data_IF_616623755558
#
_entry.id   IF_616623755558
#
_cell.length_a   1.000
_cell.length_b   1.000
_cell.length_c   1.000
_cell.angle_alpha   90.00
_cell.angle_beta   90.00
_cell.angle_gamma   90.00
#
_symmetry.space_group_name_H-M   'P 1'
#
loop_
_entity.id
_entity.type
_entity.pdbx_description
1 polymer ?
#
# COMPACT_ATOMS: atom_id res chain seq x y z
N UNK A 1 35.30 68.23 3.16
CA UNK A 1 35.43 68.07 2.05
C UNK A 1 35.94 66.68 1.22
N UNK A 2 35.11 65.93 0.30
CA UNK A 2 35.33 64.08 0.15
C UNK A 2 36.11 64.46 -0.87
N UNK A 3 37.43 63.23 -0.79
CA UNK A 3 37.89 63.32 -2.22
C UNK A 3 37.51 62.20 -3.04
N UNK A 4 37.45 61.95 -4.23
CA UNK A 4 36.56 61.17 -5.08
C UNK A 4 37.32 59.93 -5.06
N UNK A 5 36.45 59.09 -5.43
CA UNK A 5 36.96 57.19 -6.11
C UNK A 5 36.04 57.31 -6.61
N UNK A 6 37.20 56.76 -8.13
CA UNK A 6 36.20 56.59 -9.51
C UNK A 6 35.93 55.13 -9.41
N UNK A 7 34.97 54.70 -10.12
CA UNK A 7 34.57 53.20 -10.14
C UNK A 7 34.73 53.40 -11.90
N UNK A 8 35.45 52.98 -12.69
CA UNK A 8 35.59 52.04 -13.76
C UNK A 8 34.53 50.78 -14.02
N UNK A 9 33.09 51.04 -14.63
CA UNK A 9 32.09 50.11 -15.13
C UNK A 9 32.47 49.27 -16.86
N UNK A 10 33.08 47.85 -15.95
CA UNK A 10 33.36 47.20 -17.30
C UNK A 10 31.49 46.97 -17.99
N UNK A 11 31.71 46.83 -19.02
CA UNK A 11 30.83 46.90 -20.17
C UNK A 11 30.61 44.96 -20.16
N UNK A 12 29.32 44.77 -19.75
CA UNK A 12 28.43 43.49 -19.68
C UNK A 12 27.40 43.35 -20.70
N UNK A 13 27.65 43.28 -22.05
CA UNK A 13 26.74 42.70 -23.12
C UNK A 13 25.45 42.21 -22.22
N UNK A 14 24.51 42.33 -22.91
CA UNK A 14 23.19 42.18 -22.81
C UNK A 14 22.46 41.60 -21.28
N UNK A 15 21.63 42.64 -20.93
CA UNK A 15 20.87 42.28 -19.82
C UNK A 15 19.85 40.95 -20.92
N UNK A 16 19.09 40.20 -20.08
CA UNK A 16 17.98 39.17 -20.03
C UNK A 16 17.69 39.52 -18.57
N UNK A 17 16.70 39.89 -18.36
CA UNK A 17 16.09 40.22 -16.84
C UNK A 17 15.63 39.37 -16.15
N UNK A 18 16.71 39.50 -15.11
CA UNK A 18 16.31 38.38 -13.99
C UNK A 18 15.01 38.55 -13.19
N UNK A 19 14.30 37.46 -13.77
CA UNK A 19 12.74 37.23 -13.30
C UNK A 19 13.22 36.96 -11.61
N UNK A 20 12.35 38.07 -11.64
CA UNK A 20 12.41 37.69 -9.31
C UNK A 20 12.07 36.44 -9.08
N UNK A 21 12.90 35.52 -8.87
CA UNK A 21 12.08 34.04 -7.99
C UNK A 21 11.19 34.54 -7.03
N UNK A 22 9.90 34.13 -7.76
CA UNK A 22 9.06 34.01 -7.03
C UNK A 22 9.12 33.22 -5.37
N UNK A 23 8.41 34.24 -4.26
CA UNK A 23 8.70 33.59 -2.98
C UNK A 23 8.65 32.28 -2.54
N UNK A 24 9.12 31.40 -2.80
CA UNK A 24 9.47 30.32 -2.59
C UNK A 24 8.84 30.18 -1.21
N UNK A 25 7.37 29.66 -0.84
CA UNK A 25 6.67 29.61 0.43
C UNK A 25 7.42 28.78 1.22
N UNK A 26 7.91 29.21 2.33
CA UNK A 26 8.63 28.41 3.73
C UNK A 26 9.44 27.14 3.04
N UNK A 27 10.43 27.79 3.48
CA UNK A 27 11.25 26.45 3.66
C UNK A 27 10.43 24.98 4.57
N UNK A 28 10.08 23.84 3.84
CA UNK A 28 10.02 23.12 4.73
C UNK A 28 10.58 22.41 5.97
N UNK A 29 11.87 22.81 6.12
CA UNK A 29 12.99 22.89 7.17
C UNK A 29 12.78 23.34 8.38
N UNK A 30 11.78 24.60 8.22
CA UNK A 30 11.68 25.72 9.34
C UNK A 30 10.25 25.09 9.64
N UNK A 31 10.12 24.67 9.36
CA UNK A 31 8.39 24.37 9.79
C UNK A 31 8.71 23.06 9.50
N UNK A 32 9.49 22.12 9.94
CA UNK A 32 9.52 20.99 10.44
C UNK A 32 10.21 21.25 12.22
N UNK A 33 11.12 21.71 12.10
CA UNK A 33 11.37 22.55 13.40
C UNK A 33 10.59 23.11 14.08
N UNK A 34 9.86 23.84 14.12
CA UNK A 34 8.51 24.77 14.73
C UNK A 34 7.45 24.04 15.28
N UNK A 35 7.36 23.34 14.16
CA UNK A 35 5.83 22.07 14.01
C UNK A 35 5.53 20.80 13.77
N UNK A 36 6.79 19.89 14.35
CA UNK A 36 6.98 18.68 14.89
C UNK A 36 5.42 18.07 14.16
N UNK A 37 4.44 18.19 15.19
CA UNK A 37 3.47 17.69 15.06
C UNK A 37 2.42 17.44 14.20
N UNK A 38 2.47 18.73 13.25
CA UNK A 38 2.06 19.24 12.45
C UNK A 38 2.29 18.22 10.53
N UNK A 39 3.48 17.90 10.88
CA UNK A 39 4.01 17.05 9.98
C UNK A 39 3.65 15.57 9.71
N UNK A 40 1.91 15.84 9.49
CA UNK A 40 1.87 14.41 8.90
C UNK A 40 2.42 14.12 7.37
N UNK A 41 3.65 13.59 7.45
CA UNK A 41 3.99 12.71 6.38
C UNK A 41 4.08 11.46 6.04
N UNK A 42 3.13 10.96 6.81
CA UNK A 42 2.53 9.86 6.77
C UNK A 42 2.14 9.60 4.90
N UNK A 43 2.69 8.66 4.19
CA UNK A 43 1.97 8.59 2.76
C UNK A 43 0.61 8.32 3.04
N UNK A 44 -0.28 9.04 2.76
CA UNK A 44 -1.76 8.84 2.25
C UNK A 44 -1.56 7.44 1.12
N UNK A 45 -1.40 5.99 2.05
CA UNK A 45 -1.72 4.87 1.26
C UNK A 45 -3.30 5.31 0.15
N UNK A 46 -3.45 5.12 -0.80
CA UNK A 46 -4.69 5.22 -1.63
C UNK A 46 -4.80 3.93 -1.98
N UNK A 47 -6.57 3.89 -1.94
CA UNK A 47 -7.14 2.73 -1.78
C UNK A 47 -7.40 3.19 -3.78
N UNK A 48 -7.24 1.76 -4.10
CA UNK A 48 -7.70 1.50 -5.44
C UNK A 48 -7.68 0.62 -6.23
N UNK A 49 -9.40 0.06 -6.94
CA UNK A 49 -9.27 -0.55 -7.14
C UNK A 49 -8.46 -1.70 -7.92
N UNK A 50 -8.46 -2.93 -7.91
CA UNK A 50 -7.78 -4.03 -9.18
C UNK A 50 -8.59 -4.04 -10.11
N UNK A 51 -8.03 -3.31 -11.14
CA UNK A 51 -8.78 -3.55 -12.44
C UNK A 51 -7.97 -4.91 -13.22
N UNK A 52 -8.75 -4.91 -14.40
CA UNK A 52 -8.00 -6.17 -15.53
C UNK A 52 -7.72 -7.53 -14.83
N UNK A 53 -8.48 -7.86 -13.89
CA UNK A 53 -8.81 -9.02 -13.21
C UNK A 53 -9.01 -10.42 -14.22
N UNK A 54 -8.44 -11.19 -14.14
CA UNK A 54 -9.06 -12.51 -15.02
C UNK A 54 -10.30 -12.90 -14.27
N UNK A 55 -11.37 -13.55 -14.71
CA UNK A 55 -12.43 -14.18 -14.53
C UNK A 55 -12.11 -14.99 -13.39
N UNK A 56 -10.97 -16.37 -13.54
CA UNK A 56 -10.83 -17.26 -12.81
C UNK A 56 -9.92 -16.56 -11.44
N UNK A 57 -9.29 -16.09 -11.64
CA UNK A 57 -7.95 -15.60 -10.71
C UNK A 57 -9.68 -14.82 -9.59
N UNK A 58 -10.32 -14.00 -10.36
CA UNK A 58 -11.22 -13.36 -9.24
C UNK A 58 -12.22 -14.75 -8.62
N UNK A 59 -12.98 -15.66 -9.44
CA UNK A 59 -13.33 -16.91 -8.66
C UNK A 59 -13.13 -17.45 -7.64
N UNK A 60 -11.52 -17.63 -7.97
CA UNK A 60 -10.62 -18.93 -7.05
C UNK A 60 -10.22 -18.12 -6.01
N UNK A 61 -10.08 -16.28 -6.02
CA UNK A 61 -10.36 -15.54 -4.72
C UNK A 61 -11.62 -16.01 -4.26
N UNK A 62 -12.54 -15.81 -4.64
CA UNK A 62 -14.34 -15.75 -3.83
C UNK A 62 -14.24 -17.27 -2.66
N UNK A 63 -13.57 -18.06 -3.80
CA UNK A 63 -13.72 -19.41 -3.12
C UNK A 63 -12.68 -19.55 -1.89
N UNK A 64 -11.35 -18.86 -2.00
CA UNK A 64 -10.61 -18.91 -1.05
C UNK A 64 -11.20 -18.28 0.48
N UNK A 65 -11.81 -17.01 0.28
CA UNK A 65 -12.34 -15.88 0.76
C UNK A 65 -13.20 -16.62 1.65
N UNK A 66 -14.36 -17.07 1.09
CA UNK A 66 -15.36 -17.91 1.63
C UNK A 66 -15.13 -19.16 2.33
N UNK A 67 -13.84 -20.15 2.17
CA UNK A 67 -13.04 -20.71 3.29
C UNK A 67 -12.22 -20.35 3.98
N UNK A 68 -11.93 -19.86 4.16
CA UNK A 68 -11.34 -18.91 5.74
C UNK A 68 -12.72 -18.46 6.17
N UNK A 69 -13.92 -17.49 5.51
CA UNK A 69 -15.14 -17.31 6.37
C UNK A 69 -15.50 -18.74 7.36
N UNK A 70 -15.84 -19.78 6.43
CA UNK A 70 -15.88 -21.04 6.71
C UNK A 70 -14.82 -21.62 8.32
N UNK A 71 -13.90 -21.38 7.77
CA UNK A 71 -12.93 -22.06 8.98
C UNK A 71 -13.34 -21.02 10.30
N UNK A 72 -13.27 -19.54 9.80
CA UNK A 72 -13.80 -18.94 11.18
C UNK A 72 -14.75 -18.81 11.66
N UNK A 73 -15.89 -19.46 11.28
CA UNK A 73 -17.20 -20.01 11.40
C UNK A 73 -17.15 -21.24 12.48
N UNK A 74 -16.44 -22.20 11.72
CA UNK A 74 -16.71 -23.24 12.64
C UNK A 74 -15.56 -23.52 13.42
N UNK A 75 -14.49 -22.38 14.03
CA UNK A 75 -13.88 -22.07 15.37
C UNK A 75 -14.58 -21.32 16.44
N UNK A 76 -15.27 -20.50 15.46
CA UNK A 76 -16.41 -19.98 16.65
C UNK A 76 -17.75 -20.47 17.14
N UNK A 77 -18.30 -21.30 16.15
CA UNK A 77 -19.18 -22.39 16.70
C UNK A 77 -18.07 -23.36 17.85
N UNK A 78 -17.57 -24.09 17.31
CA UNK A 78 -16.42 -24.96 18.25
C UNK A 78 -16.32 -24.47 20.01
N UNK A 79 -15.70 -23.39 19.49
CA UNK A 79 -15.50 -22.16 21.14
C UNK A 79 -17.01 -21.78 21.62
N UNK A 80 -17.97 -21.60 21.01
CA UNK A 80 -19.44 -20.89 21.12
C UNK A 80 -20.36 -22.03 21.87
N UNK A 81 -20.14 -23.05 21.76
CA UNK A 81 -20.88 -23.81 22.79
C UNK A 81 -19.80 -24.11 24.14
N UNK A 82 -19.49 -23.29 24.58
CA UNK A 82 -18.36 -23.28 25.41
C UNK A 82 -18.93 -21.34 26.01
N UNK A 83 -19.06 -20.68 25.48
CA UNK A 83 -19.23 -19.37 26.15
C UNK A 83 -20.23 -18.20 25.29
N UNK A 84 -21.15 -17.60 26.00
CA UNK A 84 -21.93 -16.75 25.82
C UNK A 84 -20.98 -15.34 25.69
N UNK A 85 -21.62 -14.74 24.86
CA UNK A 85 -21.15 -13.24 24.18
C UNK A 85 -19.50 -12.61 23.95
N UNK A 86 -19.55 -12.92 22.28
CA UNK A 86 -17.95 -13.15 21.98
C UNK A 86 -17.99 -12.42 20.97
N UNK A 87 -17.39 -11.04 21.17
CA UNK A 87 -17.08 -10.13 20.23
C UNK A 87 -16.44 -10.67 18.70
N UNK A 88 -17.54 -10.76 17.57
CA UNK A 88 -16.33 -11.11 16.75
C UNK A 88 -15.31 -11.06 16.07
N UNK A 89 -14.33 -12.01 15.46
CA UNK A 89 -13.07 -11.81 15.48
C UNK A 89 -13.34 -10.58 14.13
N UNK A 90 -11.89 -9.88 14.52
CA UNK A 90 -10.75 -8.63 13.54
C UNK A 90 -9.54 -8.95 13.23
N UNK A 91 -9.09 -9.91 12.17
CA UNK A 91 -7.84 -9.80 11.74
C UNK A 91 -7.05 -9.78 10.42
N UNK A 92 -6.19 -9.52 10.58
CA UNK A 92 -5.43 -9.67 9.25
C UNK A 92 -4.86 -10.53 8.60
N UNK A 93 -4.85 -11.92 7.80
CA UNK A 93 -4.20 -12.71 7.66
C UNK A 93 -2.94 -12.33 6.21
N UNK A 94 -1.84 -12.64 6.70
CA UNK A 94 -0.85 -11.79 5.60
C UNK A 94 -0.16 -13.22 5.30
N UNK A 95 -0.11 -13.45 3.56
CA UNK A 95 0.77 -14.55 3.53
C UNK A 95 2.15 -13.91 2.85
N UNK A 96 3.33 -14.37 3.74
CA UNK A 96 4.83 -14.16 3.76
C UNK A 96 5.85 -15.43 3.95
N UNK A 97 6.32 -15.64 2.82
CA UNK A 97 7.24 -16.67 2.71
C UNK A 97 6.97 -18.46 2.86
N UNK A 98 5.52 -18.03 2.37
CA UNK A 98 4.84 -19.48 2.00
C UNK A 98 3.74 -20.10 3.94
N UNK A 99 4.39 -18.74 4.54
CA UNK A 99 3.65 -18.75 5.96
C UNK A 99 2.34 -17.93 5.53
N UNK A 100 1.19 -18.32 6.46
CA UNK A 100 -0.10 -17.39 6.98
C UNK A 100 0.12 -17.04 8.21
N UNK A 101 0.45 -16.17 8.76
CA UNK A 101 0.83 -15.11 9.76
C UNK A 101 -0.62 -14.40 9.56
N UNK A 102 -1.14 -14.27 11.08
CA UNK A 102 -2.25 -13.98 11.61
C UNK A 102 -2.06 -12.62 12.58
N UNK A 103 -2.37 -11.21 12.26
CA UNK A 103 -2.40 -10.07 13.09
C UNK A 103 -4.03 -9.96 13.58
N UNK A 104 -3.67 -9.55 15.20
CA UNK A 104 -5.58 -9.00 15.41
C UNK A 104 -6.36 -9.92 16.80
N UNK A 105 -7.31 -9.58 16.45
CA UNK A 105 -8.34 -10.55 17.52
C UNK A 105 -8.62 -11.81 16.39
N UNK A 106 -8.14 -12.99 17.21
CA UNK A 106 -8.63 -14.04 16.79
C UNK A 106 -8.57 -15.56 17.25
N UNK A 107 -9.69 -16.56 16.79
CA UNK A 107 -9.58 -17.87 17.65
C UNK A 107 -8.66 -18.26 17.78
N UNK A 108 -7.73 -19.03 19.00
CA UNK A 108 -6.50 -19.38 18.96
C UNK A 108 -6.32 -20.82 17.89
N UNK A 109 -7.58 -21.35 17.78
CA UNK A 109 -7.19 -22.43 17.25
C UNK A 109 -7.01 -22.32 15.06
N UNK A 110 -7.56 -20.75 15.09
CA UNK A 110 -7.71 -20.60 13.68
C UNK A 110 -6.42 -20.72 12.69
N UNK A 111 -5.49 -20.00 13.14
CA UNK A 111 -4.30 -20.31 12.45
C UNK A 111 -3.24 -21.85 12.15
N UNK A 112 -4.16 -22.44 13.18
CA UNK A 112 -3.57 -24.03 13.26
C UNK A 112 -4.50 -24.58 11.83
N UNK A 113 -5.60 -24.97 11.79
CA UNK A 113 -6.69 -24.63 10.87
C UNK A 113 -6.22 -24.62 9.17
N UNK A 114 -6.35 -22.99 9.38
CA UNK A 114 -5.67 -22.29 8.02
C UNK A 114 -4.69 -23.53 7.21
N UNK A 115 -3.72 -23.26 8.06
CA UNK A 115 -2.07 -23.76 7.90
C UNK A 115 -2.47 -25.10 7.50
N UNK A 116 -3.15 -26.03 8.37
CA UNK A 116 -3.76 -27.53 7.94
C UNK A 116 -4.42 -28.00 6.48
N UNK A 117 -5.25 -26.50 6.07
CA UNK A 117 -5.97 -26.65 4.68
C UNK A 117 -5.51 -26.78 3.58
N UNK A 118 -4.55 -27.91 3.10
CA UNK A 118 -3.63 -27.77 1.48
C UNK A 118 -4.27 -27.14 0.18
N UNK A 119 -5.49 -27.48 0.04
CA UNK A 119 -6.21 -26.54 -0.50
C UNK A 119 -5.76 -24.48 -0.59
N UNK A 120 -6.26 -24.78 0.79
CA UNK A 120 -6.29 -22.73 0.74
C UNK A 120 -4.68 -22.76 0.62
N UNK A 121 -3.50 -23.29 1.37
CA UNK A 121 -2.06 -23.28 1.23
C UNK A 121 -1.60 -23.17 -0.75
N UNK A 122 -1.93 -24.27 -1.06
CA UNK A 122 -2.30 -24.44 -2.85
C UNK A 122 -2.70 -23.25 -4.05
N UNK A 123 -3.96 -22.80 -3.46
CA UNK A 123 -4.55 -21.13 -3.54
C UNK A 123 -3.84 -20.29 -3.79
N UNK A 124 -3.37 -20.24 -2.54
CA UNK A 124 -2.10 -18.69 -2.11
C UNK A 124 -1.17 -18.99 -2.79
N UNK A 125 -0.49 -20.18 -2.75
CA UNK A 125 0.85 -20.27 -4.32
C UNK A 125 0.66 -19.90 -5.09
N UNK A 126 -0.83 -20.40 -5.60
CA UNK A 126 -0.96 -19.74 -7.34
C UNK A 126 -1.52 -18.37 -7.23
N UNK A 127 -2.32 -17.93 -6.64
CA UNK A 127 -2.86 -16.45 -7.11
C UNK A 127 -2.49 -15.75 -6.00
N UNK A 128 -0.92 -15.70 -4.73
CA UNK A 128 -0.48 -14.49 -4.77
C UNK A 128 0.96 -13.85 -5.92
N UNK A 129 1.95 -14.69 -6.49
CA UNK A 129 2.37 -14.36 -7.74
C UNK A 129 1.33 -13.57 -9.20
N UNK A 130 0.35 -14.38 -9.38
CA UNK A 130 -0.43 -13.58 -10.57
C UNK A 130 -0.93 -12.39 -10.09
N UNK A 131 -1.21 -12.09 -9.03
CA UNK A 131 -1.78 -10.72 -8.00
C UNK A 131 -0.46 -9.94 -7.72
N UNK A 132 1.11 -10.32 -7.70
CA UNK A 132 1.96 -9.20 -7.63
C UNK A 132 2.15 -9.12 -9.09
N UNK A 133 2.27 -9.93 -9.73
CA UNK A 133 2.26 -9.16 -11.13
C UNK A 133 1.13 -7.99 -12.06
N UNK A 134 -0.25 -8.56 -11.88
CA UNK A 134 -0.89 -7.46 -12.16
C UNK A 134 -0.77 -6.28 -11.70
N UNK A 135 -0.94 -6.20 -9.88
CA UNK A 135 -0.95 -5.10 -9.56
C UNK A 135 0.69 -4.55 -9.73
N UNK A 136 1.58 -5.41 -9.13
CA UNK A 136 2.96 -4.08 -10.27
C UNK A 136 3.15 -3.96 -11.21
N UNK A 137 2.06 -4.32 -12.57
CA UNK A 137 1.52 -3.65 -13.72
C UNK A 137 0.89 -2.49 -13.69
N UNK A 138 0.26 -2.75 -13.26
CA UNK A 138 -0.38 -0.88 -12.49
C UNK A 138 0.52 0.04 -12.07
N UNK A 139 1.49 -0.31 -10.88
CA UNK A 139 1.98 0.52 -10.56
C UNK A 139 3.13 1.28 -11.30
N UNK A 140 3.88 0.29 -12.37
CA UNK A 140 4.37 0.14 -13.27
C UNK A 140 3.93 1.94 -14.62
N UNK A 141 2.80 1.59 -14.71
CA UNK A 141 1.44 2.21 -15.45
C UNK A 141 1.89 4.06 -14.74
N UNK A 142 1.39 3.70 -13.13
CA UNK A 142 1.35 5.03 -12.78
C UNK A 142 2.89 5.46 -12.55
N UNK A 143 3.97 4.60 -12.89
CA UNK A 143 5.38 4.93 -12.64
C UNK A 143 5.71 5.58 -13.75
N UNK A 144 5.60 5.04 -15.06
CA UNK A 144 5.19 5.85 -16.37
C UNK A 144 5.09 7.44 -16.48
N UNK A 145 4.15 7.29 -16.13
CA UNK A 145 3.43 8.83 -16.20
C UNK A 145 4.47 10.22 -14.92
N UNK A 146 4.65 9.53 -13.81
CA UNK A 146 5.67 9.82 -12.81
C UNK A 146 6.82 10.66 -13.59
N UNK A 147 7.80 9.47 -14.05
CA UNK A 147 8.98 9.11 -14.67
C UNK A 147 9.11 10.14 -15.90
N UNK A 148 8.24 10.16 -16.77
CA UNK A 148 7.90 11.25 -17.85
C UNK A 148 7.77 12.70 -17.07
N UNK A 149 7.43 12.90 -16.05
CA UNK A 149 7.32 13.97 -16.12
C UNK A 149 8.64 14.31 -14.88
N UNK A 150 8.90 13.97 -13.96
CA UNK A 150 10.06 13.58 -13.23
C UNK A 150 10.44 12.87 -12.73
N UNK A 151 12.08 12.26 -13.11
CA UNK A 151 12.42 11.18 -12.98
C UNK A 151 13.32 11.01 -12.09
N UNK A 152 13.26 11.79 -10.71
CA UNK A 152 13.77 12.21 -9.92
C UNK A 152 12.60 11.57 -8.58
N UNK A 153 11.56 12.32 -8.97
CA UNK A 153 10.37 12.13 -8.24
C UNK A 153 10.18 10.42 -8.25
N UNK A 154 10.18 10.37 -9.55
CA UNK A 154 9.36 8.87 -9.57
C UNK A 154 10.60 7.80 -8.78
N UNK A 155 12.03 8.08 -9.15
CA UNK A 155 12.58 7.04 -8.29
C UNK A 155 12.67 7.07 -7.17
N UNK A 156 12.18 8.28 -6.00
CA UNK A 156 11.80 8.35 -4.75
C UNK A 156 10.39 8.02 -4.48
N UNK A 157 9.55 7.99 -5.06
CA UNK A 157 8.32 8.17 -4.60
C UNK A 157 8.18 5.91 -5.13
N UNK A 158 8.86 5.31 -5.96
CA UNK A 158 9.05 4.28 -6.47
C UNK A 158 9.94 3.30 -6.22
N UNK A 159 10.62 3.61 -4.70
CA UNK A 159 12.05 2.73 -4.39
C UNK A 159 11.56 1.49 -3.76
N UNK A 160 10.53 1.22 -3.33
CA UNK A 160 10.05 0.06 -2.91
C UNK A 160 9.92 -1.06 -4.46
N UNK A 161 9.95 -0.82 -5.33
CA UNK A 161 9.97 -1.82 -6.57
C UNK A 161 11.80 -3.04 -6.33
N UNK A 162 13.06 -2.12 -5.61
CA UNK A 162 13.83 -2.53 -5.44
C UNK A 162 13.68 -3.37 -4.58
N UNK A 163 12.65 -4.09 -3.60
CA UNK A 163 12.68 -4.81 -2.81
C UNK A 163 12.00 -5.88 -3.08
N UNK A 164 11.62 -7.15 -2.08
CA UNK A 164 10.90 -8.03 -2.44
C UNK A 164 9.81 -7.98 -2.90
N UNK A 165 9.73 -8.48 -3.84
CA UNK A 165 7.98 -8.71 -4.46
C UNK A 165 7.69 -7.41 -4.80
N UNK A 166 8.46 -6.57 -5.56
CA UNK A 166 8.40 -4.98 -5.74
C UNK A 166 7.94 -4.27 -4.44
N UNK A 167 8.18 -4.67 -3.69
CA UNK A 167 7.24 -4.05 -1.83
C UNK A 167 5.43 -4.60 -2.12
N UNK A 168 5.47 -5.35 -2.59
CA UNK A 168 3.89 -5.65 -2.48
C UNK A 168 3.85 -7.13 -1.42
N UNK A 169 2.63 -6.84 -0.68
CA UNK A 169 2.39 -7.89 -0.10
C UNK A 169 0.87 -8.10 -0.20
N UNK A 170 0.30 -9.59 0.35
CA UNK A 170 -1.01 -9.76 0.40
C UNK A 170 -1.52 -9.53 1.84
N UNK A 171 -2.85 -9.18 1.72
CA UNK A 171 -3.39 -8.76 3.41
C UNK A 171 -4.52 -9.27 3.14
N UNK A 172 -5.37 -9.88 3.38
CA UNK A 172 -6.44 -10.61 4.15
C UNK A 172 -7.02 -10.10 5.27
N UNK A 173 -8.30 -8.84 5.26
CA UNK A 173 -8.61 -8.57 6.57
C UNK A 173 -10.35 -9.25 6.26
N UNK A 174 -10.05 -9.35 7.66
CA UNK A 174 -11.12 -10.09 7.93
C UNK A 174 -11.96 -9.24 9.20
N UNK A 175 -13.11 -8.60 8.98
CA UNK A 175 -14.33 -7.72 9.60
C UNK A 175 -16.02 -8.26 9.59
N UNK A 176 -16.14 -7.85 10.65
CA UNK A 176 -17.75 -8.35 10.83
C UNK A 176 -18.54 -9.38 9.97
N UNK A 177 -17.15 -10.51 9.83
CA UNK A 177 -17.85 -12.22 9.23
C UNK A 177 -17.39 -12.52 7.82
N UNK A 178 -16.71 -10.80 7.31
CA UNK A 178 -16.51 -11.15 6.22
C UNK A 178 -14.95 -10.76 5.89
N UNK A 179 -14.16 -11.93 4.94
CA UNK A 179 -13.04 -11.59 4.76
C UNK A 179 -12.86 -10.88 3.16
N UNK A 180 -11.91 -10.04 3.31
CA UNK A 180 -11.24 -8.54 2.20
C UNK A 180 -10.12 -9.18 1.63
N UNK A 181 -10.27 -9.15 0.28
CA UNK A 181 -8.47 -9.40 -0.22
C UNK A 181 -8.27 -8.17 -0.56
N UNK A 182 -6.68 -8.04 -0.37
CA UNK A 182 -6.27 -6.64 -0.41
C UNK A 182 -4.58 -6.96 -0.73
N UNK A 183 -3.86 -6.51 -1.64
CA UNK A 183 -2.55 -5.88 -2.20
C UNK A 183 -1.92 -4.88 -1.64
N UNK A 184 -1.33 -4.74 -1.00
CA UNK A 184 -0.70 -3.33 -0.65
C UNK A 184 0.62 -3.11 -0.55
N UNK A 185 1.06 -1.61 -1.32
CA UNK A 185 2.50 -1.41 -1.40
C UNK A 185 2.57 -0.09 -0.16
N UNK A 186 4.01 0.26 0.15
CA UNK A 186 4.14 1.46 0.79
C UNK A 186 3.05 2.55 0.10
N UNK A 187 2.81 3.12 -1.35
CA UNK A 187 2.15 4.02 -1.11
C UNK A 187 0.33 3.49 -1.77
N UNK A 188 -0.08 2.21 -2.07
CA UNK A 188 -1.49 1.80 -2.38
C UNK A 188 -1.79 0.81 -1.99
N UNK A 189 -3.34 0.46 -1.56
CA UNK A 189 -3.92 -0.42 -1.11
C UNK A 189 -4.99 -0.52 -2.13
N UNK A 190 -4.73 -1.86 -2.79
CA UNK A 190 -5.56 -2.37 -3.92
C UNK A 190 -6.10 -3.66 -3.57
N UNK A 191 -7.67 -3.31 -3.86
CA UNK A 191 -8.82 -4.00 -3.35
C UNK A 191 -9.75 -4.96 -4.31
N UNK A 192 -9.93 -6.01 -4.32
CA UNK A 192 -11.18 -6.20 -4.57
C UNK A 192 -12.48 -5.72 -4.89
N UNK A 193 -13.35 -4.98 -6.41
CA UNK A 193 -14.27 -4.14 -6.22
C UNK A 193 -15.44 -5.73 -5.77
N UNK A 194 -16.11 -4.90 -5.28
CA UNK A 194 -17.26 -6.07 -4.54
C UNK A 194 -18.25 -6.09 -6.46
N UNK A 195 -18.42 -7.33 -6.88
CA UNK A 195 -19.65 -7.62 -7.66
C UNK A 195 -20.78 -6.74 -7.28
N UNK A 196 -20.98 -6.13 -8.27
CA UNK A 196 -22.87 -5.33 -7.72
C UNK A 196 -23.38 -6.73 -8.29
N UNK A 197 -24.10 -7.59 -7.00
CA UNK A 197 -24.98 -8.09 -8.00
C UNK A 197 -26.62 -7.69 -8.35
#
# INVERSE_FOLDING_TARGET
MLGSAHIQLTNTLGQDVARTARPTVGSAHVLQQLLPTLWVNEPRMRYQPITGLDYYIREETEHLLARIETHCEMVLEAAGANAGDKAMPKFTLRFANGECVLAGQYPPALLTQLKQDRWLMDAFAWLVPNYFALVHSLELVAFSHVYQRSRSKASKTYRHFDGENNGLYVSIKFDTGKAQWNIASPINVFHLQATKK
#
